data_IF_914325294355
#
_entry.id   IF_914325294355
#
_cell.length_a   1.000
_cell.length_b   1.000
_cell.length_c   1.000
_cell.angle_alpha   90.00
_cell.angle_beta   90.00
_cell.angle_gamma   90.00
#
_symmetry.space_group_name_H-M   'P 1'
#
loop_
_entity.id
_entity.type
_entity.pdbx_description
1 polymer ?
#
# COMPACT_ATOMS: atom_id res chain seq x y z
N UNK A 1 -9.20 26.96 10.91
CA UNK A 1 -9.02 26.27 9.43
C UNK A 1 -10.28 26.73 8.76
N UNK A 2 -9.68 27.06 7.41
CA UNK A 2 -10.31 27.86 6.42
C UNK A 2 -11.45 26.42 6.01
N UNK A 3 -12.43 26.62 5.50
CA UNK A 3 -13.79 25.39 5.00
C UNK A 3 -13.69 24.34 3.86
N UNK A 4 -12.73 24.89 2.97
CA UNK A 4 -12.48 24.21 2.00
C UNK A 4 -11.36 23.35 1.92
N UNK A 5 -10.24 23.76 3.11
CA UNK A 5 -9.10 23.29 3.58
C UNK A 5 -9.62 21.61 4.22
N UNK A 6 -10.59 22.10 5.10
CA UNK A 6 -11.55 21.02 5.64
C UNK A 6 -12.17 19.83 4.42
N UNK A 7 -12.65 20.40 3.66
CA UNK A 7 -13.27 19.96 2.69
C UNK A 7 -12.36 18.70 2.34
N UNK A 8 -10.90 19.40 1.98
CA UNK A 8 -9.78 18.66 1.13
C UNK A 8 -9.56 17.45 2.54
N UNK A 9 -9.37 17.73 3.30
CA UNK A 9 -8.63 17.13 4.11
C UNK A 9 -9.70 15.50 4.59
N UNK A 10 -10.98 16.09 4.62
CA UNK A 10 -12.04 14.79 4.94
C UNK A 10 -12.86 13.98 3.58
N UNK A 11 -12.08 15.07 2.34
CA UNK A 11 -12.39 14.44 1.20
C UNK A 11 -13.96 14.03 1.15
N UNK A 12 -14.61 15.78 1.06
CA UNK A 12 -15.93 15.76 1.46
C UNK A 12 -16.78 17.01 0.80
N UNK A 13 -18.02 16.97 0.60
CA UNK A 13 -18.62 18.44 -0.57
C UNK A 13 -18.77 19.25 0.72
N UNK A 14 -19.01 20.49 0.51
CA UNK A 14 -18.90 21.69 1.63
C UNK A 14 -20.73 21.60 2.36
N UNK A 15 -21.28 20.95 1.35
CA UNK A 15 -22.65 20.17 2.06
C UNK A 15 -22.71 19.57 2.80
N UNK A 16 -22.04 18.45 2.57
CA UNK A 16 -21.69 17.08 3.51
C UNK A 16 -20.97 17.68 4.97
N UNK A 17 -19.83 18.68 4.89
CA UNK A 17 -19.32 19.30 6.11
C UNK A 17 -20.57 19.88 6.75
N UNK A 18 -21.12 20.62 5.78
CA UNK A 18 -22.63 21.25 6.93
C UNK A 18 -23.44 20.50 7.67
N UNK A 19 -23.74 19.60 6.89
CA UNK A 19 -24.65 18.65 7.51
C UNK A 19 -24.50 17.51 8.60
N UNK A 20 -22.63 17.45 8.33
CA UNK A 20 -21.97 16.94 9.98
C UNK A 20 -21.76 18.52 11.01
N UNK A 21 -21.47 19.07 11.00
CA UNK A 21 -21.26 19.96 11.77
C UNK A 21 -22.90 20.41 12.02
N UNK A 22 -23.69 20.25 11.39
CA UNK A 22 -25.28 20.58 12.27
C UNK A 22 -25.51 19.60 12.86
N UNK A 23 -25.20 18.19 12.66
CA UNK A 23 -25.74 17.29 13.36
C UNK A 23 -24.88 16.74 14.98
N UNK A 24 -23.80 17.36 14.77
CA UNK A 24 -22.55 17.04 15.48
C UNK A 24 -21.79 17.70 16.13
N UNK A 25 -22.06 19.02 16.21
CA UNK A 25 -21.51 20.34 16.57
C UNK A 25 -21.26 20.03 18.56
N UNK A 26 -22.31 19.28 18.88
CA UNK A 26 -22.92 19.85 20.11
C UNK A 26 -22.03 18.16 20.85
N UNK A 27 -21.44 17.45 20.00
CA UNK A 27 -21.37 15.71 20.44
C UNK A 27 -19.98 15.91 21.62
N UNK A 28 -20.13 15.29 22.46
CA UNK A 28 -18.83 15.45 23.34
C UNK A 28 -17.19 15.18 22.86
N UNK A 29 -16.97 15.08 22.25
CA UNK A 29 -15.55 15.29 21.41
C UNK A 29 -15.83 16.18 20.29
N UNK A 30 -16.62 16.94 19.90
CA UNK A 30 -16.64 17.83 18.96
C UNK A 30 -16.48 19.54 19.54
N UNK A 31 -18.03 19.35 20.35
CA UNK A 31 -18.07 20.75 20.65
C UNK A 31 -16.81 21.62 21.83
N UNK A 32 -16.99 23.04 21.44
CA UNK A 32 -15.94 23.93 21.51
C UNK A 32 -14.43 23.91 20.89
N UNK A 33 -14.28 22.49 19.78
CA UNK A 33 -13.73 22.78 19.02
C UNK A 33 -14.35 23.56 17.40
N UNK A 34 -15.80 22.95 17.35
CA UNK A 34 -16.94 23.75 16.57
C UNK A 34 -17.50 24.39 16.88
N UNK A 35 -17.30 25.98 16.03
CA UNK A 35 -18.10 27.39 16.72
C UNK A 35 -18.75 27.53 15.78
N UNK A 36 -19.35 28.39 16.16
CA UNK A 36 -20.11 29.56 15.09
C UNK A 36 -19.34 31.16 15.45
N UNK A 37 -19.17 31.97 14.95
CA UNK A 37 -18.27 32.95 14.77
C UNK A 37 -19.54 33.87 14.79
N UNK A 38 -19.32 35.71 14.88
CA UNK A 38 -20.24 36.28 15.48
C UNK A 38 -21.09 36.69 14.29
N UNK A 39 -20.96 36.02 13.02
CA UNK A 39 -21.62 36.13 11.50
C UNK A 39 -21.76 34.92 11.27
N UNK A 40 -22.35 33.67 12.22
CA UNK A 40 -23.00 32.75 12.07
C UNK A 40 -22.17 31.51 11.06
N UNK A 41 -20.88 31.87 10.68
CA UNK A 41 -20.11 31.44 10.39
C UNK A 41 -19.18 30.00 10.96
N UNK A 42 -19.29 28.78 10.41
CA UNK A 42 -18.72 27.57 11.31
C UNK A 42 -16.78 27.89 11.43
N UNK A 43 -16.25 28.29 12.40
CA UNK A 43 -15.40 28.31 12.70
C UNK A 43 -14.95 26.72 13.34
N UNK A 44 -13.90 26.32 12.80
CA UNK A 44 -13.31 24.93 12.90
C UNK A 44 -11.62 24.41 13.74
N UNK A 45 -11.56 24.01 14.23
CA UNK A 45 -9.86 23.85 14.83
C UNK A 45 -9.40 22.76 14.57
N UNK A 46 -8.14 22.51 14.33
CA UNK A 46 -7.30 21.40 13.88
C UNK A 46 -7.79 20.14 14.83
N UNK A 47 -7.44 20.38 15.61
CA UNK A 47 -8.11 18.99 16.65
C UNK A 47 -9.17 18.82 16.83
N UNK A 48 -10.56 19.27 16.18
CA UNK A 48 -11.77 18.36 15.74
C UNK A 48 -11.65 17.66 14.57
N UNK A 49 -10.61 17.94 13.23
CA UNK A 49 -10.37 16.93 12.15
C UNK A 49 -10.45 15.78 12.69
N UNK A 50 -9.71 15.10 13.50
CA UNK A 50 -9.66 13.31 13.72
C UNK A 50 -11.10 13.24 13.92
N UNK A 51 -11.75 13.63 15.10
CA UNK A 51 -13.45 13.56 15.07
C UNK A 51 -14.31 13.42 14.35
N UNK A 52 -13.93 14.67 13.74
CA UNK A 52 -14.51 14.73 12.13
C UNK A 52 -14.81 13.94 11.25
N UNK A 53 -13.45 12.97 10.97
CA UNK A 53 -12.67 11.92 10.04
C UNK A 53 -13.60 10.58 10.90
N UNK A 54 -13.52 10.54 11.89
CA UNK A 54 -14.60 9.22 12.51
C UNK A 54 -15.69 9.46 12.62
N UNK A 55 -16.94 10.34 12.42
CA UNK A 55 -18.02 10.60 12.48
C UNK A 55 -18.31 10.05 10.63
N UNK A 56 -17.45 11.17 9.89
CA UNK A 56 -17.94 10.78 8.41
C UNK A 56 -17.81 9.38 8.09
N UNK A 57 -16.96 8.52 8.86
CA UNK A 57 -16.30 7.13 8.32
C UNK A 57 -17.77 6.37 8.57
N UNK A 58 -18.47 6.68 9.64
CA UNK A 58 -19.35 6.04 10.82
C UNK A 58 -21.03 6.91 10.17
N UNK A 59 -20.86 7.85 9.45
CA UNK A 59 -22.49 8.51 8.69
C UNK A 59 -22.41 8.22 7.32
N UNK A 60 -23.57 7.03 7.25
CA UNK A 60 -23.87 7.29 5.56
C UNK A 60 -24.34 8.00 4.82
N UNK A 61 -24.71 9.31 5.42
CA UNK A 61 -25.80 9.78 4.77
C UNK A 61 -24.70 10.94 3.89
N UNK A 62 -23.27 10.97 4.73
CA UNK A 62 -22.58 12.63 4.12
C UNK A 62 -21.79 11.51 2.60
N UNK A 63 -22.27 13.10 1.41
CA UNK A 63 -22.11 12.96 0.63
C UNK A 63 -20.26 13.11 -0.31
N UNK A 64 -20.18 12.09 -0.17
CA UNK A 64 -18.46 11.86 -0.57
C UNK A 64 -18.60 12.47 -1.86
N UNK A 65 -17.25 13.18 -2.18
CA UNK A 65 -17.04 14.23 -3.67
C UNK A 65 -17.60 12.82 -4.87
N UNK A 66 -18.18 12.74 -5.28
CA UNK A 66 -18.67 12.16 -6.67
C UNK A 66 -17.06 12.12 -7.15
N UNK A 67 -16.48 10.87 -6.92
CA UNK A 67 -15.72 10.29 -8.33
C UNK A 67 -16.43 9.48 -8.65
N UNK A 68 -16.83 9.13 -10.08
CA UNK A 68 -17.95 8.72 -10.82
C UNK A 68 -17.70 6.97 -10.45
N UNK A 69 -19.14 6.15 -9.87
CA UNK A 69 -18.72 4.77 -9.40
C UNK A 69 -18.24 4.37 -10.99
N UNK A 70 -17.90 4.58 -11.81
CA UNK A 70 -16.86 3.73 -12.73
C UNK A 70 -15.22 4.43 -12.39
N UNK A 71 -14.88 5.28 -11.89
CA UNK A 71 -13.67 5.50 -11.17
C UNK A 71 -13.26 4.87 -10.40
N UNK A 72 -14.36 4.54 -9.24
CA UNK A 72 -13.98 3.76 -8.28
C UNK A 72 -14.22 2.22 -8.42
N UNK A 73 -14.83 1.59 -9.01
CA UNK A 73 -14.80 0.24 -9.46
C UNK A 73 -13.38 0.09 -10.85
N UNK A 74 -13.33 0.70 -11.42
CA UNK A 74 -11.77 0.93 -11.82
C UNK A 74 -10.64 0.60 -10.95
N UNK A 75 -10.62 1.10 -9.91
CA UNK A 75 -9.67 1.64 -9.13
C UNK A 75 -9.81 -0.03 -7.93
N UNK A 76 -11.25 -0.07 -8.07
CA UNK A 76 -11.18 -1.72 -6.41
C UNK A 76 -10.43 -2.72 -7.93
N UNK A 77 -10.95 -3.22 -9.38
CA UNK A 77 -10.18 -3.54 -9.94
C UNK A 77 -8.55 -3.52 -10.35
N UNK A 78 -8.35 -2.81 -10.39
CA UNK A 78 -6.68 -2.17 -10.33
C UNK A 78 -6.49 -2.62 -8.92
N UNK A 79 -6.95 -2.85 -7.44
CA UNK A 79 -6.11 -2.74 -6.58
C UNK A 79 -6.50 -4.78 -6.24
N UNK A 80 -7.89 -5.26 -7.02
CA UNK A 80 -7.99 -7.04 -6.99
C UNK A 80 -6.57 -7.52 -7.83
N UNK A 81 -6.23 -6.81 -8.68
CA UNK A 81 -5.55 -7.54 -9.76
C UNK A 81 -4.30 -7.43 -9.08
N UNK A 82 -3.48 -6.12 -8.12
CA UNK A 82 -2.48 -6.20 -7.69
C UNK A 82 -2.54 -7.27 -6.21
N UNK A 83 -3.58 -7.15 -5.79
CA UNK A 83 -3.27 -8.30 -4.50
C UNK A 83 -3.67 -9.82 -5.17
N UNK A 84 -3.97 -10.38 -5.95
CA UNK A 84 -3.47 -11.45 -7.14
C UNK A 84 -2.53 -11.63 -7.10
N UNK A 85 -1.81 -10.85 -7.80
CA UNK A 85 0.02 -10.43 -8.08
C UNK A 85 0.68 -10.85 -6.76
N UNK A 86 0.13 -10.23 -5.77
CA UNK A 86 1.14 -9.94 -4.53
C UNK A 86 1.02 -11.57 -3.32
N UNK A 87 -0.15 -12.25 -3.73
CA UNK A 87 -0.32 -13.58 -2.94
C UNK A 87 0.23 -14.73 -4.20
N UNK A 88 0.35 -14.26 -5.47
CA UNK A 88 1.16 -15.26 -6.15
C UNK A 88 2.63 -15.45 -6.12
N UNK A 89 2.92 -13.99 -5.95
CA UNK A 89 4.83 -14.02 -5.27
C UNK A 89 4.88 -14.52 -4.08
N UNK A 90 3.94 -14.38 -2.95
CA UNK A 90 4.02 -15.02 -1.74
C UNK A 90 3.95 -16.70 -1.72
N UNK A 91 3.44 -16.90 -2.31
CA UNK A 91 3.19 -18.25 -2.30
C UNK A 91 4.31 -18.57 -3.21
N UNK A 92 4.95 -18.17 -4.20
CA UNK A 92 6.52 -18.64 -4.69
C UNK A 92 7.96 -18.22 -3.53
N UNK A 93 7.44 -17.25 -2.94
CA UNK A 93 8.45 -17.66 -1.84
C UNK A 93 7.98 -18.20 -0.53
N UNK A 94 7.04 -19.12 -0.34
CA UNK A 94 6.78 -19.93 0.43
C UNK A 94 7.56 -21.46 -0.30
N UNK A 95 7.61 -21.27 -1.02
CA UNK A 95 7.84 -22.51 -2.40
C UNK A 95 9.53 -23.14 -1.93
N UNK A 96 9.82 -21.22 -2.52
CA UNK A 96 11.48 -21.43 -2.02
C UNK A 96 11.88 -21.48 -0.21
N UNK A 97 11.42 -21.20 0.48
CA UNK A 97 11.83 -21.56 1.77
C UNK A 97 11.28 -22.76 2.26
N UNK A 98 10.31 -23.40 2.00
CA UNK A 98 10.04 -25.02 2.11
C UNK A 98 11.96 -25.67 1.23
N UNK A 99 11.73 -25.25 0.10
CA UNK A 99 13.25 -26.09 -0.44
C UNK A 99 14.67 -25.43 0.54
N UNK A 100 14.52 -24.80 0.95
CA UNK A 100 15.79 -24.21 1.39
C UNK A 100 15.80 -25.07 2.51
N UNK A 101 14.90 -25.36 3.17
CA UNK A 101 14.47 -26.05 4.16
C UNK A 101 14.69 -27.63 4.08
N UNK A 102 14.30 -27.75 3.27
CA UNK A 102 14.11 -29.35 2.49
C UNK A 102 15.90 -29.64 2.38
N UNK A 103 16.62 -28.68 1.51
CA UNK A 103 17.94 -28.56 1.13
C UNK A 103 19.01 -28.78 2.55
N UNK A 104 18.61 -28.08 3.92
CA UNK A 104 19.41 -27.90 5.06
C UNK A 104 19.19 -29.32 5.24
N UNK A 105 17.95 -29.69 5.79
CA UNK A 105 17.73 -31.02 6.52
C UNK A 105 19.09 -32.36 5.41
N UNK A 106 18.79 -32.23 4.56
CA UNK A 106 19.21 -32.93 3.48
C UNK A 106 20.81 -32.72 3.80
N UNK A 107 21.18 -32.28 3.37
CA UNK A 107 22.88 -31.83 3.97
C UNK A 107 23.02 -32.29 4.91
N UNK A 108 22.24 -31.83 6.42
CA UNK A 108 22.50 -32.68 7.40
C UNK A 108 22.59 -33.97 7.52
N UNK A 109 21.58 -34.68 7.08
CA UNK A 109 21.84 -36.31 7.26
C UNK A 109 22.65 -36.63 6.32
N UNK A 110 22.77 -35.67 5.21
CA UNK A 110 23.98 -36.66 4.46
C UNK A 110 25.42 -36.91 5.11
N UNK A 111 25.64 -35.54 5.82
CA UNK A 111 27.15 -35.36 6.35
C UNK A 111 27.18 -36.38 7.80
N UNK A 112 25.82 -36.34 8.44
CA UNK A 112 25.79 -36.91 10.05
C UNK A 112 25.94 -38.73 9.09
N UNK A 113 25.18 -39.31 7.57
CA UNK A 113 25.69 -40.48 7.27
C UNK A 113 26.88 -40.90 6.44
N UNK A 114 27.51 -39.32 6.17
CA UNK A 114 29.01 -39.96 6.01
C UNK A 114 30.24 -39.58 6.57
N UNK A 115 30.24 -40.05 8.25
CA UNK A 115 31.38 -39.43 8.96
C UNK A 115 32.98 -39.51 8.03
N UNK A 116 33.25 -40.05 7.30
CA UNK A 116 34.49 -40.46 6.54
C UNK A 116 34.67 -39.24 5.37
N UNK A 117 33.13 -38.67 5.16
CA UNK A 117 33.22 -37.27 4.03
C UNK A 117 34.62 -36.52 4.17
N UNK A 118 34.99 -36.20 2.62
CA UNK A 118 36.26 -35.16 2.70
C UNK A 118 36.20 -33.82 3.20
N UNK A 119 36.67 -33.35 3.79
CA UNK A 119 36.47 -32.28 4.58
C UNK A 119 36.45 -30.48 3.29
N UNK A 120 37.27 -30.79 2.47
CA UNK A 120 36.82 -29.90 1.56
C UNK A 120 35.40 -29.74 0.50
N UNK A 121 35.03 -31.16 0.42
CA UNK A 121 33.43 -31.07 -0.36
C UNK A 121 32.71 -31.28 1.58
N UNK A 122 33.03 -31.49 1.88
CA UNK A 122 31.46 -30.83 3.26
C UNK A 122 31.63 -29.31 3.82
N UNK A 123 32.23 -28.90 3.67
CA UNK A 123 32.53 -27.12 3.46
C UNK A 123 32.12 -26.92 2.10
N UNK A 124 31.91 -27.19 1.32
CA UNK A 124 31.20 -26.77 -0.24
C UNK A 124 29.73 -27.07 0.15
N UNK A 125 29.16 -28.33 0.66
CA UNK A 125 27.99 -28.54 0.89
C UNK A 125 27.13 -27.55 1.54
N UNK A 126 28.08 -26.88 2.86
CA UNK A 126 27.61 -25.99 3.64
C UNK A 126 27.79 -24.62 3.69
N UNK A 127 28.43 -24.77 2.25
CA UNK A 127 28.28 -23.10 1.50
C UNK A 127 27.79 -22.65 0.69
N UNK A 128 26.79 -24.13 0.01
CA UNK A 128 25.49 -23.94 -0.39
C UNK A 128 25.00 -23.89 0.65
N UNK A 129 24.32 -24.50 1.18
CA UNK A 129 23.02 -24.13 2.65
C UNK A 129 23.20 -22.81 2.43
N UNK A 130 24.46 -22.26 3.30
CA UNK A 130 24.60 -20.60 3.49
C UNK A 130 24.35 -20.13 2.75
N UNK A 131 24.54 -20.17 1.20
CA UNK A 131 23.80 -19.19 0.09
C UNK A 131 22.27 -19.21 -0.27
N UNK A 132 22.37 -20.42 0.18
CA UNK A 132 20.23 -20.48 -0.26
C UNK A 132 19.96 -19.75 1.30
N UNK A 133 20.27 -20.24 2.21
CA UNK A 133 19.62 -19.30 3.96
C UNK A 133 19.84 -17.94 3.30
N UNK A 134 20.73 -17.25 3.04
CA UNK A 134 20.98 -15.99 2.74
C UNK A 134 20.12 -15.54 1.72
N UNK A 135 20.06 -15.85 0.43
CA UNK A 135 18.88 -16.15 -0.64
C UNK A 135 17.66 -15.79 -0.57
N UNK A 136 17.29 -16.83 0.31
CA UNK A 136 15.97 -17.00 0.19
C UNK A 136 15.41 -16.48 2.45
N UNK A 137 16.24 -15.96 2.91
CA UNK A 137 16.13 -14.56 4.01
C UNK A 137 14.98 -13.62 3.82
N UNK A 138 14.53 -12.92 4.20
CA UNK A 138 13.26 -12.59 4.26
C UNK A 138 13.79 -11.06 3.61
N UNK A 139 14.66 -10.35 4.02
CA UNK A 139 15.66 -9.06 3.78
C UNK A 139 16.02 -9.21 2.44
N UNK A 140 16.48 -10.26 1.87
CA UNK A 140 16.97 -10.56 0.86
C UNK A 140 15.96 -10.62 -0.32
N UNK A 141 14.97 -11.49 -0.35
CA UNK A 141 13.95 -11.24 -0.99
C UNK A 141 12.85 -9.87 -0.87
N UNK A 142 13.10 -8.56 0.33
CA UNK A 142 12.49 -7.73 -0.29
C UNK A 142 13.21 -6.76 -0.58
N UNK A 143 14.42 -7.13 -0.33
CA UNK A 143 15.77 -6.03 -1.42
C UNK A 143 15.73 -6.42 -3.15
N UNK A 144 15.12 -7.71 -3.29
CA UNK A 144 15.04 -7.95 -4.89
C UNK A 144 14.04 -7.17 -5.47
N UNK A 145 12.71 -7.35 -4.51
CA UNK A 145 11.28 -7.02 -4.85
C UNK A 145 11.35 -5.56 -5.19
N UNK A 146 11.85 -4.83 -4.07
CA UNK A 146 12.04 -3.67 -4.31
C UNK A 146 13.02 -2.77 -5.17
N UNK A 147 14.02 -3.49 -6.22
CA UNK A 147 14.47 -3.57 -7.26
C UNK A 147 13.95 -3.71 -8.47
N UNK A 148 13.26 -5.15 -8.31
CA UNK A 148 12.01 -5.29 -9.50
C UNK A 148 11.18 -4.17 -9.37
N UNK A 149 10.82 -3.57 -8.71
CA UNK A 149 9.16 -2.74 -8.43
C UNK A 149 9.86 -1.47 -9.47
N UNK A 150 11.10 -0.90 -8.69
CA UNK A 150 12.00 0.47 -9.36
C UNK A 150 12.03 0.37 -10.77
N UNK A 151 12.43 -1.07 -11.19
CA UNK A 151 12.65 -1.25 -12.75
C UNK A 151 11.47 -1.01 -13.37
N UNK A 152 10.32 -1.69 -13.08
CA UNK A 152 9.03 -1.81 -13.76
C UNK A 152 8.85 -0.07 -13.44
N UNK A 153 8.64 0.46 -12.65
CA UNK A 153 8.11 1.47 -12.36
C UNK A 153 8.71 2.44 -13.42
N UNK A 154 10.11 2.66 -13.36
CA UNK A 154 11.40 2.98 -14.38
C UNK A 154 10.86 2.90 -16.08
N UNK A 155 10.69 1.29 -16.39
CA UNK A 155 9.60 0.83 -17.44
C UNK A 155 8.36 1.84 -17.54
N UNK A 156 7.67 1.59 -16.65
CA UNK A 156 6.43 2.65 -17.21
C UNK A 156 6.57 3.47 -17.14
N UNK A 157 7.26 4.31 -16.16
CA UNK A 157 7.38 5.77 -16.69
C UNK A 157 8.31 6.30 -18.29
N UNK A 158 8.97 5.45 -18.59
CA UNK A 158 9.72 5.67 -20.14
C UNK A 158 8.64 5.04 -20.99
N UNK A 159 7.55 3.88 -20.78
CA UNK A 159 6.60 4.16 -21.75
C UNK A 159 5.48 5.37 -21.88
N UNK A 160 5.01 5.93 -20.96
CA UNK A 160 4.33 7.01 -20.49
C UNK A 160 4.65 8.05 -20.78
N UNK A 161 6.41 8.26 -21.10
CA UNK A 161 6.91 9.49 -21.78
C UNK A 161 6.92 9.25 -23.44
N UNK A 162 7.46 7.73 -23.52
CA UNK A 162 7.21 7.51 -24.99
C UNK A 162 5.82 7.55 -25.78
N UNK A 163 4.71 7.69 -25.36
CA UNK A 163 3.31 7.71 -25.47
C UNK A 163 3.06 9.31 -25.70
N UNK A 164 3.08 9.61 -24.77
CA UNK A 164 2.72 11.13 -24.73
C UNK A 164 3.73 11.97 -25.82
N UNK A 165 4.92 11.70 -26.14
CA UNK A 165 5.67 12.27 -27.45
C UNK A 165 4.95 11.68 -28.80
N UNK A 166 4.62 10.48 -28.67
CA UNK A 166 3.97 10.30 -30.39
C UNK A 166 2.23 10.88 -30.25
N UNK A 167 1.71 11.19 -29.46
CA UNK A 167 0.30 11.85 -29.46
C UNK A 167 0.90 13.51 -29.59
N UNK A 168 2.07 13.62 -29.23
CA UNK A 168 2.44 15.36 -29.46
C UNK A 168 2.61 15.53 -30.79
N UNK A 169 2.67 14.60 -31.75
CA UNK A 169 3.14 14.77 -32.92
C UNK A 169 2.12 14.90 -33.89
N UNK A 170 0.87 14.35 -33.68
CA UNK A 170 -0.15 14.39 -34.31
C UNK A 170 -1.46 15.25 -33.44
N UNK A 171 -1.36 16.68 -33.39
CA UNK A 171 -2.55 17.25 -32.71
C UNK A 171 -3.44 17.11 -33.70
N UNK A 172 -4.87 16.47 -33.16
CA UNK A 172 -5.75 16.40 -33.33
C UNK A 172 -6.39 17.50 -35.07
N UNK A 173 -6.68 17.09 -35.83
CA UNK A 173 -7.24 17.81 -37.10
C UNK A 173 -8.38 17.92 -36.82
#
# INVERSE_FOLDING_TARGET
MKIMDICKELDMTRQGLYYLLKEHSQDDGIAGHVTRDEKGKWAIDKTALETLREIRMKSKRVIVAKTSDEAMNETIRGMELKIRDLNEEIRKLEIIKEQAEMLHDAVADFIKDHPGLDKALQRELLAAVKFYDNNTHDKSIRSRIRKEDRAKAKAEKKKKEFEARQTSLFPEV
#
